data_IF_830654504417
#
_entry.id   IF_830654504417
#
_cell.length_a   1.000
_cell.length_b   1.000
_cell.length_c   1.000
_cell.angle_alpha   90.00
_cell.angle_beta   90.00
_cell.angle_gamma   90.00
#
_symmetry.space_group_name_H-M   'P 1'
#
loop_
_entity.id
_entity.type
_entity.pdbx_description
1 polymer ?
#
# COMPACT_ATOMS: atom_id res chain seq x y z
N UNK A 1 -14.82 -1.50 10.78
CA UNK A 1 -15.17 -2.86 10.44
C UNK A 1 -13.64 -3.23 9.94
N UNK A 2 -13.17 -4.21 10.68
CA UNK A 2 -11.40 -4.36 9.92
C UNK A 2 -11.81 -5.77 10.04
N UNK A 3 -11.07 -7.25 9.68
CA UNK A 3 -11.39 -8.45 10.32
C UNK A 3 -10.00 -8.39 11.24
N UNK A 4 -9.88 -9.02 12.15
CA UNK A 4 -8.94 -9.64 12.76
C UNK A 4 -8.12 -10.72 12.35
N UNK A 5 -9.07 -11.70 11.48
CA UNK A 5 -8.32 -12.99 10.95
C UNK A 5 -7.47 -12.64 9.72
N UNK A 6 -8.27 -11.60 8.99
CA UNK A 6 -7.16 -11.27 8.37
C UNK A 6 -5.81 -10.40 8.32
N UNK A 7 -5.73 -9.77 9.31
CA UNK A 7 -4.50 -9.31 9.60
C UNK A 7 -3.52 -10.45 9.94
N UNK A 8 -3.80 -11.47 10.80
CA UNK A 8 -2.92 -12.17 11.38
C UNK A 8 -2.80 -12.92 10.72
N UNK A 9 -2.81 -13.69 9.38
CA UNK A 9 -3.17 -14.51 8.28
C UNK A 9 -1.44 -13.71 7.62
N UNK A 10 -2.02 -12.83 6.91
CA UNK A 10 -1.44 -11.60 6.42
C UNK A 10 0.45 -11.70 7.15
N UNK A 11 0.21 -11.43 8.12
CA UNK A 11 1.56 -10.64 8.91
C UNK A 11 2.06 -12.36 9.21
N UNK A 12 1.95 -13.48 8.75
CA UNK A 12 2.42 -14.62 9.29
C UNK A 12 3.02 -15.16 8.27
N UNK A 13 2.39 -14.63 7.21
CA UNK A 13 3.18 -15.82 5.78
C UNK A 13 4.25 -14.89 4.84
N UNK A 14 4.64 -13.59 5.37
CA UNK A 14 5.46 -13.16 4.07
C UNK A 14 6.84 -13.22 3.88
N UNK A 15 7.59 -13.85 2.82
CA UNK A 15 8.74 -14.16 2.73
C UNK A 15 9.09 -14.45 1.20
N UNK A 16 9.90 -13.93 0.31
CA UNK A 16 10.27 -14.06 -0.97
C UNK A 16 9.21 -15.46 -1.75
N UNK A 17 8.86 -14.54 -2.75
CA UNK A 17 8.20 -15.10 -3.87
C UNK A 17 8.21 -17.20 -3.96
N UNK A 18 9.52 -17.56 -4.32
CA UNK A 18 9.54 -18.89 -4.49
C UNK A 18 9.78 -19.61 -2.93
N UNK A 19 9.56 -19.02 -1.79
CA UNK A 19 9.84 -19.87 -0.68
C UNK A 19 8.05 -19.98 -0.01
N UNK A 20 8.42 -21.01 0.78
CA UNK A 20 6.30 -21.76 1.34
C UNK A 20 5.51 -20.56 1.77
N UNK A 21 6.35 -19.77 2.46
CA UNK A 21 5.99 -18.73 3.64
C UNK A 21 5.04 -17.37 1.99
N UNK A 22 6.05 -16.75 1.20
CA UNK A 22 5.62 -15.91 -0.24
C UNK A 22 4.57 -16.92 -0.94
N UNK A 23 4.86 -18.07 -1.38
CA UNK A 23 3.91 -18.84 -2.00
C UNK A 23 2.47 -18.91 -0.81
N UNK A 24 2.02 -19.14 0.12
CA UNK A 24 1.15 -18.50 1.46
C UNK A 24 0.48 -17.28 1.08
N UNK A 25 1.37 -16.29 1.00
CA UNK A 25 0.45 -14.93 1.09
C UNK A 25 -0.12 -14.38 -0.34
N UNK A 26 0.69 -15.33 -1.26
CA UNK A 26 0.46 -14.97 -2.81
C UNK A 26 -0.79 -16.06 -3.10
N UNK A 27 -1.14 -17.22 -2.41
CA UNK A 27 -2.35 -17.67 -2.05
C UNK A 27 -3.51 -17.36 -1.45
N UNK A 28 -2.97 -16.40 -0.84
CA UNK A 28 -4.25 -15.60 0.24
C UNK A 28 -4.63 -14.69 -0.79
N UNK A 29 -4.01 -14.16 -1.00
CA UNK A 29 -4.37 -12.62 -2.16
C UNK A 29 -5.59 -13.40 -3.02
N UNK A 30 -4.45 -14.18 -3.85
CA UNK A 30 -5.65 -14.70 -4.71
C UNK A 30 -6.60 -15.62 -4.40
N UNK A 31 -6.70 -15.53 -3.18
CA UNK A 31 -8.17 -16.57 -2.56
C UNK A 31 -8.89 -15.49 -2.19
N UNK A 32 -8.81 -13.88 -1.87
CA UNK A 32 -9.25 -13.48 -1.20
C UNK A 32 -10.33 -12.21 -2.49
N UNK A 33 -9.06 -12.42 -3.50
CA UNK A 33 -9.97 -11.40 -4.96
C UNK A 33 -10.53 -12.47 -5.71
N UNK A 34 -10.44 -13.88 -5.74
CA UNK A 34 -11.17 -15.03 -6.04
C UNK A 34 -12.73 -15.12 -5.46
N UNK A 35 -13.15 -14.82 -4.23
CA UNK A 35 -13.95 -14.43 -3.74
C UNK A 35 -15.17 -13.37 -4.44
N UNK A 36 -14.61 -12.64 -5.10
CA UNK A 36 -14.90 -11.42 -4.85
C UNK A 36 -15.71 -11.97 -6.48
N UNK A 37 -15.41 -12.65 -7.41
CA UNK A 37 -16.30 -13.26 -8.90
C UNK A 37 -16.99 -12.72 -9.61
N UNK A 38 -17.81 -12.01 -9.22
CA UNK A 38 -18.45 -10.46 -10.09
C UNK A 38 -18.08 -9.97 -10.07
N UNK A 39 -17.83 -9.66 -11.89
CA UNK A 39 -17.15 -7.96 -12.01
C UNK A 39 -15.64 -7.78 -12.26
N UNK A 40 -15.05 -8.72 -10.95
CA UNK A 40 -13.69 -8.91 -11.08
C UNK A 40 -13.08 -9.72 -12.10
N UNK A 41 -12.12 -9.00 -12.99
CA UNK A 41 -10.81 -9.78 -13.41
C UNK A 41 -9.74 -10.27 -12.86
N UNK A 42 -8.90 -11.29 -12.61
CA UNK A 42 -8.03 -11.75 -11.48
C UNK A 42 -6.62 -12.12 -12.97
N UNK A 43 -6.02 -11.70 -12.73
CA UNK A 43 -4.41 -12.05 -13.54
C UNK A 43 -3.34 -12.35 -12.64
N UNK A 44 -2.45 -13.20 -12.98
CA UNK A 44 -1.18 -13.90 -12.51
C UNK A 44 -0.24 -13.49 -13.59
N UNK A 45 0.58 -12.80 -13.32
CA UNK A 45 1.80 -12.49 -14.10
C UNK A 45 2.91 -13.03 -13.43
N UNK A 46 3.29 -14.08 -14.13
CA UNK A 46 4.58 -14.77 -13.80
C UNK A 46 5.70 -14.56 -14.77
N UNK A 47 7.04 -14.64 -14.07
CA UNK A 47 7.98 -14.32 -14.88
C UNK A 47 9.35 -15.15 -13.85
N UNK A 48 10.45 -15.04 -14.87
CA UNK A 48 11.75 -15.91 -13.86
C UNK A 48 13.01 -14.52 -14.58
N UNK A 49 13.82 -14.17 -13.38
CA UNK A 49 14.66 -13.15 -13.33
C UNK A 49 16.18 -13.79 -12.54
N UNK A 50 16.56 -13.14 -12.89
CA UNK A 50 18.57 -13.14 -11.97
C UNK A 50 18.41 -12.78 -11.09
N UNK A 51 18.89 -13.07 -9.77
CA UNK A 51 19.29 -12.30 -8.97
C UNK A 51 20.70 -12.43 -8.56
N UNK A 52 21.36 -12.05 -7.42
CA UNK A 52 22.63 -12.92 -6.58
C UNK A 52 22.17 -14.00 -5.96
N UNK A 53 21.14 -14.35 -5.75
CA UNK A 53 20.88 -15.71 -5.29
C UNK A 53 20.60 -16.87 -6.24
N UNK A 54 20.79 -16.37 -7.37
CA UNK A 54 20.26 -17.20 -8.82
C UNK A 54 18.95 -16.73 -9.34
N UNK A 55 18.83 -17.74 -9.97
CA UNK A 55 16.72 -17.40 -10.96
C UNK A 55 16.17 -17.45 -9.62
N UNK A 56 14.84 -16.52 -9.93
CA UNK A 56 13.58 -16.59 -9.06
C UNK A 56 12.73 -16.34 -9.82
N UNK A 57 11.41 -16.60 -9.37
CA UNK A 57 10.48 -16.49 -10.12
C UNK A 57 9.42 -15.59 -9.28
N UNK A 58 9.46 -15.05 -9.87
CA UNK A 58 8.22 -13.48 -9.27
C UNK A 58 6.63 -13.47 -10.07
N UNK A 59 5.73 -13.11 -8.89
CA UNK A 59 4.46 -13.24 -9.86
C UNK A 59 3.95 -12.05 -8.89
N UNK A 60 3.13 -10.81 -9.59
CA UNK A 60 2.35 -10.05 -9.82
C UNK A 60 1.27 -10.28 -10.03
N UNK A 61 0.18 -9.88 -9.00
CA UNK A 61 -1.25 -10.22 -9.41
C UNK A 61 -1.87 -8.75 -9.77
N UNK A 62 -2.71 -8.83 -10.51
CA UNK A 62 -3.76 -7.78 -11.32
C UNK A 62 -5.00 -8.05 -10.84
N UNK A 63 -5.85 -7.53 -9.95
CA UNK A 63 -6.94 -7.39 -10.40
C UNK A 63 -7.87 -6.06 -10.45
N UNK A 64 -8.65 -6.20 -11.32
CA UNK A 64 -9.30 -5.34 -12.47
C UNK A 64 -11.15 -5.23 -11.96
N UNK A 65 -11.76 -4.45 -12.25
CA UNK A 65 -13.26 -4.12 -11.99
C UNK A 65 -13.51 -3.27 -12.77
N UNK A 66 -14.57 -3.33 -13.80
CA UNK A 66 -14.86 -3.21 -15.18
C UNK A 66 -13.78 -2.16 -15.99
N UNK A 67 -13.30 -2.91 -17.01
CA UNK A 67 -12.20 -2.57 -17.34
C UNK A 67 -12.43 -1.67 -18.83
N UNK A 68 -13.66 -1.07 -19.05
CA UNK A 68 -14.17 -0.26 -19.95
C UNK A 68 -14.47 1.41 -19.63
N UNK A 69 -14.06 1.64 -18.31
CA UNK A 69 -13.85 3.46 -18.58
C UNK A 69 -12.40 3.86 -18.23
N UNK A 70 -12.63 4.99 -19.39
CA UNK A 70 -11.24 5.61 -19.79
C UNK A 70 -10.10 6.19 -18.08
N UNK A 71 -11.44 6.14 -16.84
CA UNK A 71 -10.91 6.58 -16.23
C UNK A 71 -10.54 5.88 -14.86
N UNK A 72 -9.29 5.48 -14.67
CA UNK A 72 -8.24 4.58 -13.81
C UNK A 72 -8.10 5.19 -12.17
N UNK A 73 -8.66 4.21 -10.90
CA UNK A 73 -8.01 3.92 -9.97
C UNK A 73 -6.76 2.95 -10.29
N UNK A 74 -5.55 3.15 -9.84
CA UNK A 74 -4.94 1.99 -9.53
C UNK A 74 -4.79 2.53 -7.94
N UNK A 75 -4.71 1.07 -6.79
CA UNK A 75 -3.81 1.05 -5.70
C UNK A 75 -3.03 -0.10 -6.02
N UNK A 76 -1.74 -0.12 -5.38
CA UNK A 76 -1.06 -0.88 -5.50
C UNK A 76 0.16 -0.80 -3.98
N UNK A 77 0.48 -2.16 -3.67
CA UNK A 77 1.69 -2.68 -3.11
C UNK A 77 2.40 -3.86 -3.62
N UNK A 78 3.54 -3.86 -2.53
CA UNK A 78 4.22 -5.07 -2.46
C UNK A 78 4.05 -6.31 -1.87
N UNK A 79 3.98 -7.53 -2.08
CA UNK A 79 3.43 -8.83 -1.65
C UNK A 79 4.90 -9.79 -1.23
N UNK A 80 6.02 -9.29 -1.39
CA UNK A 80 7.01 -9.95 -0.85
C UNK A 80 7.53 -9.36 0.58
N UNK A 81 8.35 -9.75 0.66
CA UNK A 81 9.38 -9.10 1.93
C UNK A 81 11.15 -9.50 2.49
N UNK A 82 11.28 -8.34 2.25
CA UNK A 82 12.75 -8.17 2.84
C UNK A 82 13.67 -9.61 3.76
N UNK A 83 14.65 -10.34 2.70
CA UNK A 83 15.03 -11.31 3.40
C UNK A 83 16.30 -10.74 4.27
N UNK A 84 16.11 -10.61 5.59
CA UNK A 84 17.06 -10.16 6.51
C UNK A 84 17.60 -11.67 7.41
N UNK A 85 19.15 -11.08 7.01
CA UNK A 85 19.58 -12.57 8.08
C UNK A 85 19.14 -12.96 9.72
N UNK A 86 19.34 -13.84 10.25
CA UNK A 86 18.62 -13.99 11.46
C UNK A 86 19.34 -13.15 12.44
N UNK A 87 18.93 -12.60 13.76
CA UNK A 87 19.19 -12.07 14.56
C UNK A 87 20.29 -12.44 15.46
N UNK A 88 21.14 -11.95 16.10
CA UNK A 88 22.27 -12.65 17.17
C UNK A 88 21.97 -12.83 18.20
N UNK A 89 20.61 -12.33 18.64
CA UNK A 89 19.89 -12.72 20.13
C UNK A 89 18.85 -13.69 19.58
N UNK A 90 18.13 -13.84 18.56
CA UNK A 90 17.35 -14.93 18.46
C UNK A 90 17.59 -15.65 17.16
N UNK A 91 17.64 -16.35 16.98
CA UNK A 91 18.03 -17.08 15.56
C UNK A 91 17.10 -17.89 15.00
N UNK A 92 15.32 -17.41 15.59
CA UNK A 92 14.30 -18.30 15.02
C UNK A 92 13.07 -16.91 14.69
N UNK A 93 14.06 -15.72 15.11
CA UNK A 93 13.12 -14.55 14.42
C UNK A 93 13.44 -14.39 12.94
N UNK A 94 12.86 -14.13 12.36
CA UNK A 94 12.80 -13.36 11.05
C UNK A 94 12.08 -11.82 11.16
N UNK A 95 12.45 -11.16 9.65
CA UNK A 95 11.96 -10.28 9.38
C UNK A 95 10.24 -10.38 8.42
N UNK A 96 9.43 -9.78 9.11
CA UNK A 96 8.12 -10.41 8.11
C UNK A 96 7.43 -9.29 7.21
N UNK A 97 8.29 -7.40 7.66
CA UNK A 97 7.41 -7.13 6.66
C UNK A 97 6.20 -6.56 7.26
N UNK A 98 6.04 -6.33 8.41
CA UNK A 98 4.79 -5.64 8.90
C UNK A 98 4.07 -4.48 8.15
N UNK A 99 4.65 -3.23 7.95
CA UNK A 99 4.51 -2.10 7.84
C UNK A 99 4.74 -2.40 6.30
N UNK A 100 5.87 -3.35 5.81
CA UNK A 100 6.64 -3.73 4.66
C UNK A 100 6.59 -4.72 4.04
N UNK A 101 5.45 -5.25 3.40
CA UNK A 101 4.22 -3.54 3.09
C UNK A 101 3.09 -4.72 3.22
N UNK A 102 2.88 -5.81 4.18
CA UNK A 102 1.57 -6.33 4.87
C UNK A 102 0.26 -5.68 5.27
N UNK A 103 0.59 -4.67 5.90
CA UNK A 103 -0.19 -3.46 5.99
C UNK A 103 -0.86 -2.97 5.02
N UNK A 104 -0.32 -2.68 3.57
CA UNK A 104 -0.47 -2.18 2.86
C UNK A 104 -1.66 -3.26 1.54
N UNK A 105 -1.12 -4.43 1.83
CA UNK A 105 -2.11 -5.34 1.47
C UNK A 105 -3.23 -6.03 2.04
N UNK A 106 -3.29 -5.65 3.55
CA UNK A 106 -4.47 -5.94 3.94
C UNK A 106 -5.43 -5.21 4.03
N UNK A 107 -5.01 -3.42 3.71
CA UNK A 107 -5.72 -2.66 3.30
C UNK A 107 -6.64 -1.96 1.82
N UNK A 108 -5.46 -3.01 0.61
CA UNK A 108 -6.39 -3.06 -0.65
C UNK A 108 -7.34 -4.18 -0.48
N UNK A 109 -7.05 -5.10 0.40
CA UNK A 109 -7.90 -6.76 0.57
C UNK A 109 -9.44 -6.43 0.98
N UNK A 110 -9.50 -5.51 2.13
CA UNK A 110 -10.30 -5.20 3.08
C UNK A 110 -10.74 -3.78 2.40
N UNK A 111 -10.50 -3.21 1.32
CA UNK A 111 -10.91 -2.04 0.32
C UNK A 111 -12.12 -2.90 -1.13
N UNK A 112 -11.69 -4.09 -1.25
CA UNK A 112 -11.75 -5.64 -2.14
C UNK A 112 -12.71 -5.66 -1.70
N UNK A 113 -12.89 -6.67 -0.61
CA UNK A 113 -13.73 -7.19 -0.17
C UNK A 113 -14.90 -6.93 0.74
N UNK A 114 -14.77 -5.96 1.61
CA UNK A 114 -15.20 -4.99 2.63
C UNK A 114 -16.01 -4.01 2.08
N UNK A 115 -15.79 -3.44 0.81
CA UNK A 115 -16.57 -2.52 0.19
C UNK A 115 -17.30 -2.88 -1.20
N UNK A 116 -16.94 -3.96 -1.37
CA UNK A 116 -16.92 -4.66 -3.22
C UNK A 116 -18.73 -4.19 -3.53
N UNK A 117 -19.60 -3.90 -2.86
CA UNK A 117 -21.00 -3.61 -3.37
C UNK A 117 -20.97 -2.26 -3.81
N UNK A 118 -20.31 -1.18 -2.97
CA UNK A 118 -19.95 0.15 -3.33
C UNK A 118 -19.08 0.29 -4.07
N UNK A 119 -17.69 -0.35 -4.46
CA UNK A 119 -16.91 -0.86 -5.56
C UNK A 119 -17.48 -0.66 -6.84
N UNK A 120 -18.44 -1.58 -7.06
CA UNK A 120 -19.82 -2.14 -8.07
C UNK A 120 -20.35 -0.93 -8.37
N UNK A 121 -21.04 -0.64 -7.61
CA UNK A 121 -21.96 0.50 -7.64
C UNK A 121 -21.52 1.65 -8.29
N UNK A 122 -20.01 1.85 -8.30
CA UNK A 122 -19.43 3.26 -8.94
C UNK A 122 -18.53 2.99 -10.75
N UNK A 123 -18.45 0.90 -10.57
CA UNK A 123 -17.58 0.78 -11.38
C UNK A 123 -18.09 1.54 -13.01
N UNK A 124 -19.20 1.70 -13.17
CA UNK A 124 -20.02 2.44 -14.40
C UNK A 124 -19.28 4.24 -14.61
N UNK A 125 -19.00 4.33 -13.81
CA UNK A 125 -17.72 5.72 -13.99
C UNK A 125 -16.47 5.70 -13.52
N UNK A 126 -15.71 4.32 -13.49
CA UNK A 126 -13.93 4.02 -12.67
C UNK A 126 -13.84 3.10 -12.55
N UNK A 127 -12.64 2.62 -13.77
CA UNK A 127 -11.78 1.07 -13.67
C UNK A 127 -11.45 1.61 -12.76
N UNK A 128 -11.52 0.22 -11.57
CA UNK A 128 -10.46 -0.09 -10.49
C UNK A 128 -9.70 -1.40 -10.68
N UNK A 129 -8.42 -0.79 -10.19
CA UNK A 129 -7.22 -1.85 -10.19
C UNK A 129 -6.31 -2.11 -9.20
N UNK A 130 -6.15 -2.87 -8.81
CA UNK A 130 -5.42 -3.30 -7.33
C UNK A 130 -4.46 -4.40 -7.74
N UNK A 131 -3.03 -3.59 -7.69
CA UNK A 131 -1.88 -4.48 -7.98
C UNK A 131 -0.68 -4.91 -7.10
N UNK A 132 -0.82 -5.90 -7.04
CA UNK A 132 0.06 -6.68 -5.67
C UNK A 132 1.20 -6.97 -6.53
N UNK A 133 2.86 -6.12 -6.21
CA UNK A 133 3.89 -6.66 -6.73
C UNK A 133 4.94 -7.78 -6.20
N UNK A 134 5.36 -8.63 -6.75
CA UNK A 134 6.66 -9.49 -6.41
C UNK A 134 7.62 -9.13 -7.18
N UNK A 135 8.65 -8.62 -5.83
CA UNK A 135 10.22 -8.12 -6.55
C UNK A 135 9.94 -6.99 -6.92
N UNK A 136 9.68 -5.93 -6.22
CA UNK A 136 8.63 -4.48 -6.49
C UNK A 136 8.96 -3.73 -7.46
N UNK A 137 10.21 -3.70 -7.77
CA UNK A 137 11.67 -2.80 -8.60
C UNK A 137 11.01 -2.50 -10.14
N UNK A 138 9.67 -2.81 -10.60
CA UNK A 138 9.07 -2.43 -11.36
C UNK A 138 7.66 -2.87 -11.78
N UNK A 139 6.55 -1.85 -12.30
CA UNK A 139 6.44 -0.91 -12.57
C UNK A 139 5.20 -0.29 -13.10
N UNK A 140 4.60 1.47 -12.97
CA UNK A 140 3.34 1.78 -12.74
C UNK A 140 3.26 3.16 -13.82
N UNK A 141 2.43 3.82 -13.96
CA UNK A 141 1.56 5.28 -14.70
C UNK A 141 1.39 6.40 -13.44
N UNK A 142 1.24 5.81 -12.69
CA UNK A 142 1.28 6.97 -11.20
C UNK A 142 1.24 6.28 -10.02
N UNK A 143 2.69 5.63 -9.30
CA UNK A 143 2.68 5.44 -8.09
C UNK A 143 2.31 6.26 -6.76
N UNK A 144 1.08 5.48 -6.50
CA UNK A 144 1.10 5.68 -4.54
C UNK A 144 1.57 4.84 -3.67
N UNK A 145 2.85 5.49 -3.29
CA UNK A 145 3.62 4.38 -2.38
C UNK A 145 3.51 4.34 -0.99
N UNK A 146 2.45 3.38 -0.18
CA UNK A 146 2.28 3.91 1.12
C UNK A 146 3.55 3.28 1.87
N UNK A 147 4.62 3.96 2.65
CA UNK A 147 5.59 3.41 3.87
C UNK A 147 5.55 3.29 4.96
N UNK A 148 5.52 2.77 5.97
CA UNK A 148 5.84 3.10 7.32
C UNK A 148 4.54 3.46 8.22
N UNK A 149 3.49 3.58 7.80
CA UNK A 149 2.67 3.75 8.09
C UNK A 149 2.17 2.67 9.11
N UNK A 150 1.34 3.54 10.57
CA UNK A 150 1.19 2.85 11.72
C UNK A 150 1.51 3.07 13.09
N UNK A 151 2.78 4.40 13.30
CA UNK A 151 2.83 5.09 14.38
C UNK A 151 1.55 5.90 14.90
N UNK A 152 1.27 6.65 16.19
CA UNK A 152 0.51 7.22 16.20
C UNK A 152 0.10 8.29 15.71
N UNK A 153 1.24 9.33 15.22
CA UNK A 153 1.60 10.75 15.00
C UNK A 153 2.63 11.02 13.88
N UNK A 154 2.40 10.38 12.73
CA UNK A 154 2.72 10.17 11.32
C UNK A 154 2.63 11.65 10.92
N UNK A 155 3.92 12.01 10.41
CA UNK A 155 4.30 13.27 10.00
C UNK A 155 4.38 13.18 8.34
N UNK A 156 2.71 13.04 7.66
CA UNK A 156 3.45 12.66 6.16
C UNK A 156 3.33 14.29 5.36
N UNK A 157 4.55 14.44 4.72
CA UNK A 157 4.89 15.29 3.54
C UNK A 157 4.91 15.32 2.21
N UNK A 158 4.77 16.26 1.45
CA UNK A 158 4.72 16.23 0.04
C UNK A 158 6.35 16.18 -0.22
N UNK A 159 6.93 14.64 -0.91
CA UNK A 159 8.39 14.47 -1.09
C UNK A 159 8.31 14.96 -2.81
N UNK A 160 7.35 14.86 -3.82
CA UNK A 160 7.06 15.20 -4.89
C UNK A 160 7.04 16.54 -5.60
N UNK A 161 7.67 17.26 -6.08
CA UNK A 161 6.67 18.51 -6.63
C UNK A 161 6.07 18.32 -7.60
N UNK A 162 5.89 17.47 -8.71
CA UNK A 162 5.29 17.03 -10.01
C UNK A 162 4.18 16.02 -9.54
N UNK A 163 3.36 15.90 -8.02
CA UNK A 163 2.48 15.34 -7.74
C UNK A 163 1.37 16.34 -6.62
N UNK A 164 1.85 17.41 -6.54
CA UNK A 164 1.38 19.04 -5.73
C UNK A 164 -0.08 19.36 -5.89
N UNK A 165 -0.35 18.63 -7.18
CA UNK A 165 -1.47 19.76 -7.15
C UNK A 165 -2.81 18.48 -7.38
N UNK A 166 -2.23 17.34 -7.71
CA UNK A 166 -2.89 16.01 -8.29
C UNK A 166 -3.45 15.40 -7.11
N UNK A 167 -2.68 15.31 -6.33
CA UNK A 167 -2.81 14.30 -5.35
C UNK A 167 -3.13 15.37 -3.39
N UNK A 168 -4.13 16.14 -3.38
CA UNK A 168 -4.38 16.97 -2.42
C UNK A 168 -5.03 16.13 -0.99
N UNK A 169 -4.58 15.08 -0.02
CA UNK A 169 -5.08 14.30 0.81
C UNK A 169 -5.19 15.73 2.27
N UNK A 170 -4.63 16.38 2.07
CA UNK A 170 -5.09 17.39 3.07
C UNK A 170 -6.43 18.43 2.96
N UNK A 171 -6.99 17.99 1.77
CA UNK A 171 -8.44 18.17 1.62
C UNK A 171 -9.34 17.20 2.38
N UNK A 172 -9.40 15.54 2.33
CA UNK A 172 -10.00 14.61 3.04
C UNK A 172 -9.87 14.57 4.01
N UNK A 173 -9.03 15.14 4.70
CA UNK A 173 -8.38 14.79 5.82
C UNK A 173 -9.13 15.82 7.28
N UNK A 174 -9.18 16.84 6.25
CA UNK A 174 -10.09 17.95 6.89
C UNK A 174 -11.46 18.28 7.21
N UNK A 175 -11.84 17.25 5.77
CA UNK A 175 -13.65 17.22 5.68
C UNK A 175 -14.17 15.97 6.85
N UNK A 176 -13.11 14.93 6.81
CA UNK A 176 -13.42 14.35 7.28
C UNK A 176 -13.37 13.80 9.18
N UNK A 177 -12.27 15.08 9.88
CA UNK A 177 -12.49 15.54 10.99
C UNK A 177 -13.53 16.45 11.16
N UNK A 178 -14.15 17.50 10.26
CA UNK A 178 -15.29 18.15 10.51
C UNK A 178 -16.66 17.53 10.49
N UNK A 179 -16.33 16.09 10.01
CA UNK A 179 -17.89 15.36 9.64
C UNK A 179 -17.75 14.30 11.06
N UNK A 180 -16.44 14.67 11.70
CA UNK A 180 -16.43 13.44 13.33
C UNK A 180 -16.38 12.10 12.83
N UNK A 181 -15.18 11.63 11.45
CA UNK A 181 -15.36 10.54 10.90
C UNK A 181 -13.85 10.42 11.14
N UNK A 182 -12.75 10.53 12.17
CA UNK A 182 -11.91 10.73 12.59
C UNK A 182 -11.42 10.08 14.34
N UNK A 183 -11.18 8.91 14.50
CA UNK A 183 -11.11 8.54 15.82
C UNK A 183 -9.45 8.91 16.39
N UNK A 184 -9.67 9.30 18.00
CA UNK A 184 -8.73 9.42 18.67
C UNK A 184 -8.07 10.95 17.56
N UNK A 185 -8.69 11.67 16.81
CA UNK A 185 -8.09 12.44 16.20
C UNK A 185 -8.39 14.50 16.46
N UNK A 186 -7.38 15.10 17.34
CA UNK A 186 -8.18 16.27 18.39
C UNK A 186 -8.25 17.34 17.39
N UNK A 187 -7.38 17.28 15.72
CA UNK A 187 -6.94 18.48 15.33
C UNK A 187 -7.60 18.11 14.10
N UNK A 188 -8.13 19.35 12.76
CA UNK A 188 -8.22 19.44 12.13
C UNK A 188 -7.36 18.61 10.87
N UNK A 189 -6.00 18.84 10.94
CA UNK A 189 -4.91 18.30 10.52
C UNK A 189 -3.60 18.08 11.47
N UNK A 190 -3.21 16.95 11.15
CA UNK A 190 -2.17 16.69 12.20
C UNK A 190 -1.31 15.88 11.33
N UNK A 191 -1.82 14.57 10.41
CA UNK A 191 -0.63 13.74 9.85
C UNK A 191 -0.47 14.09 8.10
N UNK A 192 -0.96 14.74 7.90
CA UNK A 192 -0.60 15.27 6.39
C UNK A 192 -0.24 16.86 6.29
N UNK A 193 0.89 17.35 5.83
CA UNK A 193 1.80 18.08 6.20
C UNK A 193 1.44 18.79 4.63
N UNK A 194 1.31 20.22 4.54
CA UNK A 194 1.39 20.80 3.50
C UNK A 194 2.70 21.49 3.08
N UNK A 195 4.01 21.43 3.86
CA UNK A 195 5.37 21.65 3.81
C UNK A 195 5.78 21.07 2.55
N UNK A 196 6.67 20.69 1.78
CA UNK A 196 7.71 20.24 1.15
C UNK A 196 8.88 19.63 1.53
N UNK A 197 8.96 18.33 1.33
CA UNK A 197 10.15 17.75 2.31
C UNK A 197 10.78 17.09 0.94
N UNK A 198 11.62 18.00 0.89
CA UNK A 198 12.67 18.09 -0.42
C UNK A 198 14.33 17.07 0.21
N UNK A 199 14.20 16.15 1.13
CA UNK A 199 15.06 14.98 1.61
C UNK A 199 15.32 14.16 1.11
N UNK A 200 16.60 13.99 0.72
CA UNK A 200 16.54 12.06 -0.35
C UNK A 200 16.24 10.84 0.23
N UNK A 201 15.23 10.82 -0.09
CA UNK A 201 14.90 8.86 0.43
C UNK A 201 15.09 7.80 -0.36
N UNK A 202 15.85 7.41 -0.25
CA UNK A 202 16.10 6.11 -1.01
C UNK A 202 15.17 4.92 -0.39
N UNK A 203 13.82 4.52 -1.54
CA UNK A 203 13.14 3.80 -1.22
C UNK A 203 12.24 2.90 -2.80
N UNK A 204 11.09 2.18 -2.85
CA UNK A 204 11.11 1.63 -3.91
C UNK A 204 10.54 2.30 -5.70
N UNK A 205 10.24 3.51 -5.23
CA UNK A 205 9.79 4.54 -6.04
C UNK A 205 10.70 5.44 -6.98
N UNK A 206 11.56 4.54 -6.36
CA UNK A 206 13.62 5.28 -6.96
C UNK A 206 13.42 4.89 -8.83
N UNK A 207 12.81 3.92 -8.80
CA UNK A 207 12.65 2.38 -10.16
C UNK A 207 11.81 3.17 -10.93
N UNK A 208 10.79 3.72 -9.88
CA UNK A 208 10.11 4.42 -10.88
C UNK A 208 10.11 6.26 -11.47
N UNK A 209 10.29 6.72 -10.55
CA UNK A 209 10.88 8.24 -10.69
C UNK A 209 12.23 8.03 -12.11
N UNK A 210 13.26 6.71 -11.83
CA UNK A 210 13.66 6.86 -13.36
C UNK A 210 13.23 6.34 -14.71
N UNK A 211 11.97 5.72 -14.64
CA UNK A 211 10.74 6.02 -15.76
C UNK A 211 10.04 6.89 -16.00
N UNK A 212 10.55 8.03 -15.38
CA UNK A 212 9.37 9.20 -15.60
C UNK A 212 7.94 8.96 -15.27
N UNK A 213 8.07 8.16 -14.13
CA UNK A 213 6.48 7.53 -13.06
C UNK A 213 6.71 9.04 -12.42
N UNK A 214 5.20 9.59 -12.18
CA UNK A 214 5.10 10.80 -11.36
C UNK A 214 4.95 9.98 -9.83
N UNK A 215 5.14 9.87 -8.85
CA UNK A 215 5.10 9.28 -7.41
C UNK A 215 4.75 10.51 -6.41
N UNK A 216 3.76 9.67 -5.91
CA UNK A 216 3.39 10.41 -4.60
C UNK A 216 3.60 9.17 -3.18
N UNK A 217 4.39 9.84 -2.45
CA UNK A 217 5.14 8.89 -1.33
C UNK A 217 4.19 9.03 0.01
N UNK A 218 3.56 8.19 0.37
CA UNK A 218 2.74 8.26 1.81
C UNK A 218 3.61 7.62 2.94
N UNK A 219 5.17 8.08 3.30
CA UNK A 219 5.65 7.94 3.77
C UNK A 219 6.10 9.12 5.41
N UNK A 220 5.94 8.77 6.62
CA UNK A 220 6.06 9.62 7.66
C UNK A 220 7.50 10.45 7.25
N UNK A 221 7.68 11.24 8.21
CA UNK A 221 9.58 12.20 8.27
C UNK A 221 9.40 13.19 9.35
N UNK A 222 9.71 12.53 10.97
CA UNK A 222 10.81 11.46 10.85
C UNK A 222 9.94 9.89 10.49
N UNK A 223 10.93 8.72 10.01
CA UNK A 223 10.39 7.73 10.53
C UNK A 223 10.26 7.41 11.74
N UNK A 224 9.26 6.01 11.83
CA UNK A 224 8.53 5.84 13.30
C UNK A 224 9.81 5.37 14.07
N UNK A 225 9.71 5.35 15.60
CA UNK A 225 10.95 5.33 16.14
C UNK A 225 11.14 3.60 16.36
N UNK A 226 10.29 2.89 15.85
CA UNK A 226 10.78 1.65 16.36
C UNK A 226 10.96 0.56 14.67
N UNK A 227 11.32 1.85 13.25
CA UNK A 227 11.75 1.16 12.20
C UNK A 227 13.23 0.63 12.09
N UNK A 228 13.12 -0.68 11.17
CA UNK A 228 14.81 -1.36 11.44
C UNK A 228 14.86 -1.41 12.73
N UNK A 229 14.28 -2.08 13.51
CA UNK A 229 14.14 -2.46 15.36
C UNK A 229 13.45 -3.86 15.50
N UNK A 230 13.95 -4.68 16.63
CA UNK A 230 13.05 -5.76 16.53
C UNK A 230 11.61 -5.43 17.50
N UNK A 231 11.28 -4.04 17.42
CA UNK A 231 9.93 -3.41 17.98
C UNK A 231 9.08 -3.12 17.11
N UNK A 232 9.06 -3.17 15.62
CA UNK A 232 8.50 -3.09 14.79
C UNK A 232 7.35 -4.29 15.15
N UNK A 233 6.61 -4.36 16.04
CA UNK A 233 5.51 -5.11 15.73
C UNK A 233 4.11 -4.84 15.97
N UNK A 234 3.07 -5.75 16.37
CA UNK A 234 1.83 -5.03 16.22
C UNK A 234 1.01 -4.08 17.31
N UNK A 235 2.15 -4.78 18.52
CA UNK A 235 1.84 -4.10 19.73
C UNK A 235 1.84 -2.05 19.60
N UNK A 236 2.77 -1.73 18.75
CA UNK A 236 3.24 -0.70 18.44
C UNK A 236 2.53 0.05 17.40
N UNK A 237 1.64 -0.64 16.66
CA UNK A 237 0.74 -0.11 15.71
C UNK A 237 -0.67 0.46 16.28
N UNK A 238 -0.59 1.70 16.21
CA UNK A 238 -2.50 2.42 16.35
C UNK A 238 -2.90 2.22 15.49
N UNK A 239 -3.66 1.26 15.52
CA UNK A 239 -4.98 0.75 15.06
C UNK A 239 -6.32 2.29 14.90
N UNK A 240 -6.56 3.09 15.76
CA UNK A 240 -7.22 4.12 15.28
C UNK A 240 -6.41 5.45 14.14
N UNK A 241 -4.98 5.17 14.53
CA UNK A 241 -4.24 6.25 13.12
C UNK A 241 -4.41 5.40 11.74
N UNK A 242 -4.24 3.81 11.58
CA UNK A 242 -4.58 3.26 10.30
C UNK A 242 -5.65 3.12 9.85
N UNK A 243 -7.05 3.20 11.19
CA UNK A 243 -8.56 3.30 10.37
C UNK A 243 -8.33 4.83 9.24
N UNK A 244 -8.06 6.03 10.23
CA UNK A 244 -7.85 7.15 9.97
C UNK A 244 -7.40 7.97 8.63
N UNK A 245 -6.24 7.04 8.19
CA UNK A 245 -5.05 7.17 7.09
C UNK A 245 -6.04 6.37 6.21
N UNK A 246 -6.73 5.33 6.57
CA UNK A 246 -7.56 4.27 5.05
C UNK A 246 -8.70 5.17 5.06
N UNK A 247 -9.52 5.98 5.70
CA UNK A 247 -10.67 6.86 5.63
C UNK A 247 -10.47 7.92 4.59
N UNK A 248 -8.66 8.74 4.95
CA UNK A 248 -7.94 9.61 4.33
C UNK A 248 -8.25 9.75 2.88
N UNK A 249 -6.79 8.08 2.70
CA UNK A 249 -6.71 8.10 1.58
C UNK A 249 -7.88 7.43 0.52
N UNK A 250 -8.76 6.96 0.74
CA UNK A 250 -9.98 6.46 0.42
C UNK A 250 -11.06 7.91 -0.23
N UNK A 251 -10.91 8.98 0.14
CA UNK A 251 -11.82 9.94 0.46
C UNK A 251 -11.06 10.51 -0.91
N UNK A 252 -9.69 10.07 -1.07
CA UNK A 252 -8.71 11.11 -2.27
C UNK A 252 -9.27 11.16 -3.25
N UNK A 253 -9.95 12.20 -3.98
CA UNK A 253 -10.06 11.92 -5.33
C UNK A 253 -8.99 12.13 -6.07
N UNK A 254 -8.64 11.09 -6.58
CA UNK A 254 -7.56 11.17 -7.77
C UNK A 254 -7.77 11.40 -8.84
N UNK A 255 -6.91 12.53 -9.66
CA UNK A 255 -7.29 13.58 -10.23
C UNK A 255 -6.14 12.48 -11.29
N UNK A 256 -6.66 12.01 -12.27
CA UNK A 256 -5.27 11.43 -13.27
C UNK A 256 -4.66 12.48 -13.79
N UNK A 257 -3.88 12.94 -13.75
CA UNK A 257 -2.62 13.64 -14.22
C UNK A 257 -2.88 13.81 -15.94
N UNK A 258 -3.57 14.44 -16.29
CA UNK A 258 -3.71 14.24 -17.66
C UNK A 258 -4.26 15.92 -18.00
N UNK A 259 -3.61 16.91 -18.03
CA UNK A 259 -3.78 17.89 -18.46
C UNK A 259 -2.39 18.83 -18.67
N UNK A 260 -1.98 18.40 -20.31
CA UNK A 260 -1.27 19.48 -20.91
C UNK A 260 -1.87 19.09 -22.10
N UNK A 261 -1.78 20.48 -22.96
CA UNK A 261 -2.35 20.17 -24.47
C UNK A 261 -0.95 19.64 -25.64
#
# INVERSE_FOLDING_TARGET
LFRQDEYDRLLTSFRQSDHTAGKASLQHILSQLGSLSEGWMLEENSFVSSTPKGKVTFTNVLAVLDPLDPRRLLLACHHDSKILPAGPKNPKQVFVGASDSAIPCAMILEMATGQNPALQSTANTSEFRLEFFDGEEAAVDLLVLLDLLGDPEPLIFNHFNNTSESLSVSLPEKRLHKQGLLTSYPSEQSYFRKDFYGGFMQDDHITFLHRVVPVHHLIPTPFPVFWHTLDDTEEKIQRPTVENLTRIILSTNLKSANTTA
#
